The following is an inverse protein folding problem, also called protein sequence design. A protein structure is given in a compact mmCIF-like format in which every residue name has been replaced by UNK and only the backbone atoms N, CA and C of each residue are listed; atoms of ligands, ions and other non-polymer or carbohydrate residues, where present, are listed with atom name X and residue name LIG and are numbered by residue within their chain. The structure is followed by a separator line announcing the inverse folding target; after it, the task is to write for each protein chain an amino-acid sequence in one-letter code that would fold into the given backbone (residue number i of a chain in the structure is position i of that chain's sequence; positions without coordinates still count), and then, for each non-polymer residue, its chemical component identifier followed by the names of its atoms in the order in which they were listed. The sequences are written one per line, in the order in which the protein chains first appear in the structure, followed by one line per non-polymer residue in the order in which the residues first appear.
data_IF_443125471802
#
_entry.id   IF_443125471802
#
_cell.length_a   1.000
_cell.length_b   1.000
_cell.length_c   1.000
_cell.angle_alpha   90.00
_cell.angle_beta   90.00
_cell.angle_gamma   90.00
#
_symmetry.space_group_name_H-M   'P 1'
#
loop_
_entity.id
_entity.type
_entity.pdbx_description
1 polymer ?
#
# COMPACT_ATOMS: atom_id res chain seq x y z
N UNK A 1 -1.21 -2.90 -10.52
CA UNK A 1 -0.42 -3.88 -9.88
C UNK A 1 -1.90 -4.72 -8.76
N UNK A 2 -1.49 -6.35 -8.56
CA UNK A 2 -1.94 -6.34 -8.03
C UNK A 2 -1.58 -7.64 -7.28
N UNK A 3 -2.27 -7.75 -5.59
CA UNK A 3 -2.06 -8.27 -4.92
C UNK A 3 -3.43 -8.76 -3.95
N UNK A 4 -2.98 -10.35 -3.49
CA UNK A 4 -3.74 -10.73 -2.24
C UNK A 4 -3.29 -11.33 -0.92
N UNK A 5 -3.92 -11.20 0.19
CA UNK A 5 -4.15 -11.28 1.28
C UNK A 5 -4.55 -11.60 2.47
N UNK A 6 -4.90 -12.05 3.26
CA UNK A 6 -6.22 -11.84 5.03
C UNK A 6 -5.53 -10.50 5.60
N UNK A 7 -5.63 -9.45 5.14
CA UNK A 7 -5.01 -8.17 5.42
C UNK A 7 -5.80 -7.92 6.58
N UNK A 8 -7.31 -8.14 6.81
CA UNK A 8 -7.86 -7.86 8.02
C UNK A 8 -7.98 -8.85 9.05
N UNK A 9 -7.13 -9.79 9.01
CA UNK A 9 -7.36 -11.07 10.00
C UNK A 9 -8.28 -12.19 9.97
N UNK A 10 -9.27 -12.14 9.03
CA UNK A 10 -10.26 -12.67 9.05
C UNK A 10 -10.18 -14.49 8.65
N UNK A 11 -9.40 -14.74 8.15
CA UNK A 11 -8.71 -16.21 7.34
C UNK A 11 -9.87 -16.09 6.16
N UNK A 12 -9.84 -14.73 5.49
CA UNK A 12 -10.39 -14.79 3.88
C UNK A 12 -9.34 -14.16 3.46
N UNK A 13 -9.18 -14.51 2.06
CA UNK A 13 -8.30 -13.60 1.40
C UNK A 13 -8.91 -12.10 0.70
N UNK A 14 -8.25 -10.85 1.04
CA UNK A 14 -8.59 -9.49 0.53
C UNK A 14 -8.15 -9.73 -0.57
N UNK A 15 -8.81 -8.13 -1.63
CA UNK A 15 -7.91 -7.74 -2.75
C UNK A 15 -7.21 -6.34 -2.38
N UNK A 16 -5.67 -6.50 -3.16
CA UNK A 16 -4.99 -4.75 -2.97
C UNK A 16 -4.50 -5.24 -4.66
N UNK A 17 -4.73 -3.50 -4.71
CA UNK A 17 -4.83 -2.81 -5.88
C UNK A 17 -3.49 -2.00 -5.84
N UNK A 18 -2.57 -1.74 -6.87
CA UNK A 18 -1.86 -0.77 -7.09
C UNK A 18 -2.09 0.51 -7.86
N UNK A 19 -2.08 1.34 -8.11
CA UNK A 19 -2.76 2.25 -8.76
C UNK A 19 -1.43 3.35 -9.34
N UNK A 20 -0.79 3.19 -10.27
CA UNK A 20 0.19 3.76 -10.36
C UNK A 20 -0.25 5.35 -11.21
N UNK A 21 -1.55 5.45 -11.59
CA UNK A 21 -2.22 6.54 -11.99
C UNK A 21 -2.67 7.12 -11.53
N UNK A 22 -3.22 8.06 -10.85
CA UNK A 22 -4.44 8.82 -9.89
C UNK A 22 -4.74 9.66 -10.83
N UNK A 23 -6.11 10.42 -10.75
CA UNK A 23 -6.49 11.04 -10.94
C UNK A 23 -5.61 12.64 -11.05
N UNK A 24 -4.96 13.07 -11.63
CA UNK A 24 -4.44 14.32 -11.88
C UNK A 24 -2.88 14.78 -11.75
N UNK A 25 -2.53 13.97 -11.37
CA UNK A 25 -1.08 13.54 -10.39
C UNK A 25 0.07 13.17 -10.89
N UNK A 26 -0.90 11.54 -11.48
CA UNK A 26 0.19 10.33 -11.19
C UNK A 26 1.16 10.04 -9.94
N UNK A 27 0.47 10.53 -8.66
CA UNK A 27 1.47 10.71 -8.13
C UNK A 27 0.93 8.79 -7.50
N UNK A 28 -0.17 8.37 -7.90
CA UNK A 28 -0.65 6.69 -7.52
C UNK A 28 -0.64 6.81 -6.33
N UNK A 29 -1.36 5.20 -5.98
CA UNK A 29 -2.10 4.70 -4.89
C UNK A 29 -2.21 3.26 -4.66
N UNK A 30 -2.90 3.05 -3.27
CA UNK A 30 -3.83 1.42 -3.15
C UNK A 30 -4.24 1.89 -2.74
N UNK A 31 -5.28 0.83 -3.26
CA UNK A 31 -6.69 0.51 -3.00
C UNK A 31 -6.87 -1.20 -2.49
N UNK A 32 -7.86 -1.27 -1.63
CA UNK A 32 -7.68 -2.08 -0.70
C UNK A 32 -9.07 -2.78 -0.56
N UNK A 33 -9.47 -3.85 -0.83
CA UNK A 33 -11.03 -4.42 -1.08
C UNK A 33 -10.91 -5.49 0.10
N UNK A 34 -11.66 -5.41 1.53
CA UNK A 34 -11.51 -6.28 2.60
C UNK A 34 -12.73 -7.30 1.85
N UNK A 35 -12.45 -8.34 1.74
CA UNK A 35 -14.04 -9.73 2.07
C UNK A 35 -13.87 -9.84 3.59
N UNK A 36 -15.37 -10.14 3.88
CA UNK A 36 -15.41 -10.56 5.80
C UNK A 36 -16.83 -11.92 5.41
N UNK A 37 -17.00 -12.36 6.26
CA UNK A 37 -18.33 -13.09 6.54
C UNK A 37 -19.48 -12.61 6.25
N UNK A 38 -19.67 -11.57 6.65
CA UNK A 38 -20.80 -10.54 6.66
C UNK A 38 -21.27 -10.18 5.47
N UNK A 39 -20.05 -9.55 4.80
CA UNK A 39 -20.81 -9.07 3.04
C UNK A 39 -20.47 -10.07 1.90
N UNK A 40 -21.28 -9.98 0.74
CA UNK A 40 -21.90 -10.95 -0.13
C UNK A 40 -20.52 -10.09 -1.41
N UNK A 41 -19.71 -9.43 -1.30
CA UNK A 41 -18.84 -8.74 -2.36
C UNK A 41 -17.46 -8.29 -2.07
N UNK A 42 -17.67 -7.24 -1.72
CA UNK A 42 -15.97 -6.73 -0.55
C UNK A 42 -17.00 -5.36 0.37
N UNK A 43 -15.93 -5.00 1.25
CA UNK A 43 -16.32 -3.42 2.04
C UNK A 43 -16.21 -2.75 1.30
N UNK A 44 -16.50 -1.51 1.49
CA UNK A 44 -16.33 0.17 0.92
C UNK A 44 -14.39 0.02 0.70
N UNK A 45 -14.00 0.43 -0.30
CA UNK A 45 -12.80 0.62 -0.42
C UNK A 45 -11.49 1.39 0.55
N UNK A 46 -10.63 0.84 0.67
CA UNK A 46 -9.82 1.77 1.60
C UNK A 46 -8.76 2.40 0.64
N UNK A 47 -8.71 3.32 0.48
CA UNK A 47 -7.16 4.06 -0.08
C UNK A 47 -5.94 4.77 0.73
N UNK A 48 -4.63 3.84 -0.21
CA UNK A 48 -3.98 4.41 0.94
C UNK A 48 -2.85 4.94 -0.14
N UNK A 49 -2.47 6.10 0.48
CA UNK A 49 -1.84 6.97 -0.61
C UNK A 49 0.28 7.32 0.60
N UNK A 50 0.67 7.64 -0.53
CA UNK A 50 1.99 8.03 -0.18
C UNK A 50 1.93 9.63 1.04
N UNK A 51 2.25 9.32 1.67
CA UNK A 51 2.22 10.41 3.14
C UNK A 51 2.60 12.20 2.80
N UNK A 52 2.92 12.13 1.55
CA UNK A 52 3.74 12.94 0.67
C UNK A 52 3.78 12.66 -0.40
N UNK A 53 2.88 12.53 -1.00
CA UNK A 53 2.68 11.91 -2.37
C UNK A 53 2.97 13.40 -3.56
N UNK A 54 3.82 13.33 -4.41
CA UNK A 54 4.36 14.18 -5.58
C UNK A 54 3.47 13.71 -7.06
N UNK A 55 3.54 14.63 -7.93
CA UNK A 55 3.03 14.25 -9.11
C UNK A 55 4.17 13.83 -9.85
N UNK A 56 3.97 12.81 -10.62
CA UNK A 56 4.65 11.35 -10.98
C UNK A 56 5.54 10.31 -10.43
N UNK A 57 5.30 10.30 -8.72
CA UNK A 57 6.00 9.46 -8.02
C UNK A 57 5.22 7.82 -8.55
N UNK A 58 4.23 7.51 -9.22
CA UNK A 58 3.92 6.31 -9.89
C UNK A 58 3.70 5.07 -8.80
N UNK A 59 3.30 5.67 -7.36
CA UNK A 59 3.00 5.01 -6.13
C UNK A 59 1.83 4.06 -6.59
N UNK A 60 2.56 2.53 -6.33
CA UNK A 60 1.23 1.38 -6.70
C UNK A 60 1.41 1.03 -8.12
N UNK A 61 2.95 1.44 -8.51
CA UNK A 61 3.59 0.22 -9.72
C UNK A 61 3.83 -1.49 -9.45
N UNK A 62 3.89 -1.27 -8.21
CA UNK A 62 4.12 -2.87 -7.40
C UNK A 62 3.26 -2.61 -6.07
N UNK A 63 2.55 -3.95 -5.36
CA UNK A 63 1.99 -3.73 -4.57
C UNK A 63 2.61 -5.66 -4.09
N UNK A 64 2.90 -5.72 -2.62
CA UNK A 64 2.92 -6.68 -1.91
C UNK A 64 2.37 -6.76 -0.40
N UNK A 65 1.99 -8.25 0.18
CA UNK A 65 1.64 -7.74 1.34
C UNK A 65 2.44 -9.04 2.15
N UNK A 66 2.40 -9.05 3.51
CA UNK A 66 2.71 -10.03 4.32
C UNK A 66 2.94 -9.42 5.51
N UNK A 67 3.31 -10.38 6.66
CA UNK A 67 3.72 -10.42 8.45
C UNK A 67 5.21 -9.73 8.71
N UNK A 68 5.40 -8.58 8.13
CA UNK A 68 6.99 -7.67 8.41
C UNK A 68 7.51 -7.64 9.83
N UNK A 69 6.34 -7.63 10.48
CA UNK A 69 7.21 -7.05 11.75
C UNK A 69 6.59 -8.13 12.91
N UNK A 70 6.44 -9.48 12.29
CA UNK A 70 5.80 -10.79 12.90
C UNK A 70 4.59 -10.55 14.39
N UNK A 71 3.98 -9.59 13.90
CA UNK A 71 2.26 -9.09 15.19
C UNK A 71 1.41 -10.40 14.82
N UNK A 72 1.60 -11.43 13.63
CA UNK A 72 0.79 -11.99 13.13
C UNK A 72 -0.51 -11.30 11.81
N UNK A 73 -0.33 -10.56 11.48
CA UNK A 73 -1.10 -9.56 10.90
C UNK A 73 -0.38 -9.45 9.47
N UNK A 74 -1.14 -9.56 8.48
CA UNK A 74 -0.55 -8.91 7.26
C UNK A 74 -0.43 -7.34 7.19
N UNK A 75 0.80 -6.99 6.84
CA UNK A 75 1.02 -5.49 6.46
C UNK A 75 0.55 -4.85 5.25
N UNK A 76 0.82 -4.45 4.62
CA UNK A 76 1.04 -3.77 3.06
C UNK A 76 2.31 -2.94 2.03
N UNK A 77 2.94 -3.30 1.46
CA UNK A 77 3.77 -2.82 1.10
C UNK A 77 3.62 -2.00 -0.65
N UNK A 78 4.23 -0.70 -0.86
CA UNK A 78 3.60 -0.54 -2.14
C UNK A 78 5.24 0.38 -2.84
N UNK A 79 5.56 -0.11 -3.87
CA UNK A 79 6.05 0.72 -4.46
C UNK A 79 5.96 1.97 -5.61
N UNK A 80 6.24 2.94 -5.38
CA UNK A 80 6.68 4.09 -6.07
C UNK A 80 7.57 4.10 -6.65
N UNK A 81 7.87 4.84 -8.14
CA UNK A 81 8.74 4.36 -9.02
C UNK A 81 9.68 5.16 -9.54
N UNK A 82 8.88 6.65 -9.22
CA UNK A 82 9.06 7.84 -9.63
C UNK A 82 9.89 8.99 -8.29
N UNK A 83 9.31 8.07 -6.61
CA UNK A 83 9.38 9.08 -6.26
C UNK A 83 10.85 9.01 -5.22
N UNK A 84 11.53 10.12 -5.09
CA UNK A 84 12.60 11.02 -5.12
C UNK A 84 13.36 10.31 -4.11
N UNK A 85 11.92 10.62 -3.25
CA UNK A 85 12.87 10.76 -1.29
C UNK A 85 13.81 11.76 -1.21
N UNK A 86 13.97 13.06 -2.37
CA UNK A 86 14.95 13.93 -2.05
C UNK A 86 16.25 13.84 -3.14
N UNK A 87 16.11 12.89 -3.83
CA UNK A 87 17.03 12.61 -5.22
C UNK A 87 15.90 11.90 -6.44
N UNK A 88 15.97 13.02 -7.44
CA UNK A 88 15.23 12.55 -8.72
C UNK A 88 15.28 11.37 -9.17
N UNK A 89 13.91 10.85 -9.20
CA UNK A 89 13.39 9.29 -9.76
C UNK A 89 14.14 8.09 -9.32
N UNK A 90 14.44 8.22 -8.07
CA UNK A 90 15.47 7.52 -7.04
C UNK A 90 14.48 6.24 -6.88
N UNK A 91 13.25 5.68 -7.16
CA UNK A 91 12.20 5.03 -6.38
C UNK A 91 12.16 4.52 -5.06
N UNK A 92 11.01 4.92 -4.52
CA UNK A 92 10.93 4.61 -2.96
C UNK A 92 10.18 3.59 -2.91
N UNK A 93 9.72 2.93 -1.88
CA UNK A 93 8.62 2.35 -0.93
C UNK A 93 7.95 2.89 -0.26
N UNK A 94 6.38 2.26 0.39
CA UNK A 94 6.09 2.96 1.53
C UNK A 94 5.15 1.52 2.26
N UNK A 95 5.28 2.01 3.60
CA UNK A 95 5.01 0.43 4.24
C UNK A 95 3.55 0.67 5.06
N UNK A 96 2.80 -0.08 5.44
CA UNK A 96 1.46 0.65 6.15
C UNK A 96 1.50 -0.67 6.93
N UNK A 97 2.07 -0.51 7.68
CA UNK A 97 2.12 -2.33 9.01
C UNK A 97 0.38 -1.61 9.52
N UNK A 98 -0.10 -2.95 9.63
CA UNK A 98 -1.52 -3.33 10.38
C UNK A 98 -1.70 -2.54 11.90
N UNK A 99 -2.36 -1.91 11.89
CA UNK A 99 -2.68 -1.45 13.96
C UNK A 99 -2.88 -2.37 14.47
N UNK A 100 -2.79 -2.18 15.66
CA UNK A 100 -2.52 -3.37 16.92
C UNK A 100 -4.53 -3.70 17.34
N UNK A 101 -5.05 -2.86 16.47
CA UNK A 101 -6.31 -2.65 17.01
C UNK A 101 -7.43 -3.95 15.98
N UNK A 102 -6.58 -4.14 14.79
CA UNK A 102 -6.53 -4.63 13.67
C UNK A 102 -7.73 -3.99 12.54
N UNK A 103 -8.21 -2.76 12.79
CA UNK A 103 -8.95 -2.01 12.24
C UNK A 103 -8.49 -0.97 11.39
N UNK A 104 -7.68 -0.94 11.14
CA UNK A 104 -6.60 -0.23 9.88
C UNK A 104 -5.42 -0.06 9.75
N UNK A 105 -4.40 0.35 9.24
CA UNK A 105 -2.91 0.26 9.03
C UNK A 105 -2.58 1.59 10.47
N UNK A 106 -1.17 1.92 10.98
CA UNK A 106 -0.38 3.19 11.17
C UNK A 106 -0.11 3.72 10.43
N UNK A 107 0.83 4.86 10.76
CA UNK A 107 1.01 6.09 10.08
C UNK A 107 1.92 5.01 8.98
N UNK A 108 2.03 5.21 7.22
CA UNK A 108 3.22 4.94 6.74
C UNK A 108 4.41 5.34 7.02
N UNK A 109 5.29 4.46 6.54
CA UNK A 109 6.63 4.38 6.97
C UNK A 109 7.27 4.49 5.25
N UNK A 110 7.84 5.65 4.89
CA UNK A 110 8.72 5.92 3.39
C UNK A 110 10.20 4.72 4.13
N UNK A 111 10.36 4.02 2.35
CA UNK A 111 11.65 3.29 2.43
C UNK A 111 12.63 4.00 1.45
N UNK A 112 13.31 5.16 1.95
CA UNK A 112 13.79 5.49 0.42
C UNK A 112 14.97 4.39 -0.22
N UNK A 113 15.18 4.71 -1.88
CA UNK A 113 16.35 3.95 -1.66
C UNK A 113 17.35 4.93 -1.51
N UNK A 114 18.46 3.85 -0.69
CA UNK A 114 19.52 4.55 -0.44
C UNK A 114 21.01 4.94 -1.26
N UNK A 115 20.70 4.34 -2.90
CA UNK A 115 21.81 4.97 -3.60
C UNK A 115 21.14 5.12 -5.10
N UNK A 116 20.35 6.39 -4.91
CA UNK A 116 19.46 6.65 -6.65
C UNK A 116 20.65 6.97 -7.40
N UNK A 117 20.66 6.98 -8.54
CA UNK A 117 21.64 7.03 -9.62
C UNK A 117 21.46 7.97 -10.81
#
# INVERSE_FOLDING_TARGET
SVAVGDVNGDGRSDLIMGCSEDTGSDAGNMIVYTRNAANTGFDAAVELANPTPVAGDGCGASVTTGDINADGRADLIMGCIGDDGGAGDAGNMIVYTRNAANTGFDTATELANPTPV
#
